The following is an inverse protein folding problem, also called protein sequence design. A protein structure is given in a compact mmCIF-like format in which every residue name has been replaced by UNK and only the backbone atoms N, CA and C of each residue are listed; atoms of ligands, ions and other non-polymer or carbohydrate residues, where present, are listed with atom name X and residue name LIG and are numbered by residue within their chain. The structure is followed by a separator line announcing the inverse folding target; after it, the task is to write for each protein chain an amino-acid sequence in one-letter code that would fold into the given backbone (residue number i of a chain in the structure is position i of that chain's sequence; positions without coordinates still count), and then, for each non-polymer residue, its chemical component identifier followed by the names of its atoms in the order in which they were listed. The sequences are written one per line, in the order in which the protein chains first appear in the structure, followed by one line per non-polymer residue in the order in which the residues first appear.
data_IF_675683560656
#
_entry.id   IF_675683560656
#
_cell.length_a   1.000
_cell.length_b   1.000
_cell.length_c   1.000
_cell.angle_alpha   90.00
_cell.angle_beta   90.00
_cell.angle_gamma   90.00
#
_symmetry.space_group_name_H-M   'P 1'
#
loop_
_entity.id
_entity.type
_entity.pdbx_description
1 polymer ?
#
# COMPACT_ATOMS: atom_id res chain seq x y z
N UNK A 1 7.92 -25.32 -2.19
CA UNK A 1 8.34 -23.52 -3.15
C UNK A 1 8.53 -24.13 -4.64
N UNK A 2 7.82 -23.44 -5.61
CA UNK A 2 7.79 -23.45 -7.18
C UNK A 2 9.36 -23.52 -7.37
N UNK A 3 9.96 -24.85 -7.82
CA UNK A 3 11.21 -24.72 -7.94
C UNK A 3 11.64 -23.74 -9.04
N UNK A 4 10.76 -23.64 -10.19
CA UNK A 4 11.09 -22.91 -11.11
C UNK A 4 10.74 -21.02 -11.56
N UNK A 5 10.05 -21.03 -9.88
CA UNK A 5 9.65 -19.65 -9.17
C UNK A 5 10.81 -18.67 -9.57
N UNK A 6 11.23 -17.35 -10.30
CA UNK A 6 11.98 -16.41 -10.25
C UNK A 6 11.77 -15.36 -9.07
N UNK A 7 12.76 -14.48 -8.54
CA UNK A 7 12.46 -13.72 -7.85
C UNK A 7 13.44 -12.27 -8.21
N UNK A 8 13.06 -11.31 -8.21
CA UNK A 8 13.51 -10.03 -8.74
C UNK A 8 13.70 -9.21 -8.34
N UNK A 9 14.81 -8.40 -7.98
CA UNK A 9 14.75 -7.01 -6.87
C UNK A 9 14.65 -5.67 -7.77
N UNK A 10 13.69 -5.05 -6.99
CA UNK A 10 14.17 -3.74 -7.91
C UNK A 10 13.82 -2.97 -6.39
N UNK A 11 14.89 -2.03 -6.18
CA UNK A 11 15.41 -1.23 -4.82
C UNK A 11 15.13 0.22 -5.65
N UNK A 12 13.68 0.49 -4.50
CA UNK A 12 13.42 2.14 -4.78
C UNK A 12 12.62 2.15 -3.84
N UNK A 13 12.68 3.91 -3.33
CA UNK A 13 12.55 4.32 -1.87
C UNK A 13 10.48 4.68 -2.39
N UNK A 14 9.55 3.92 -1.85
CA UNK A 14 8.71 4.00 -1.91
C UNK A 14 7.79 5.17 -1.21
N UNK A 15 7.91 5.74 -0.18
CA UNK A 15 8.26 6.76 0.27
C UNK A 15 8.22 8.35 -0.66
N UNK A 16 8.36 7.88 -2.21
CA UNK A 16 7.77 8.82 -2.88
C UNK A 16 7.35 8.16 -4.14
N UNK A 17 6.29 9.05 -4.78
CA UNK A 17 5.56 8.66 -5.54
C UNK A 17 5.81 8.23 -7.32
N UNK A 18 6.84 9.52 -7.62
CA UNK A 18 8.13 8.90 -8.51
C UNK A 18 8.20 7.87 -8.49
N UNK A 19 9.10 7.41 -7.75
CA UNK A 19 9.60 6.08 -7.43
C UNK A 19 8.53 4.71 -7.95
N UNK A 20 7.00 4.95 -7.59
CA UNK A 20 6.15 3.77 -7.55
C UNK A 20 6.04 3.83 -8.61
N UNK A 21 5.54 5.11 -9.53
CA UNK A 21 5.51 5.20 -10.83
C UNK A 21 6.05 4.87 -12.00
N UNK A 22 7.58 4.41 -11.41
CA UNK A 22 8.40 3.97 -12.32
C UNK A 22 8.99 2.53 -12.12
N UNK A 23 8.52 2.24 -10.95
CA UNK A 23 8.67 1.04 -10.71
C UNK A 23 7.11 -0.05 -11.33
N UNK A 24 6.12 0.62 -11.25
CA UNK A 24 4.94 0.24 -11.97
C UNK A 24 5.15 0.75 -13.92
N UNK A 25 5.97 1.37 -14.27
CA UNK A 25 6.38 1.15 -15.73
C UNK A 25 6.83 0.22 -16.18
N UNK A 26 7.97 -0.37 -15.32
CA UNK A 26 9.29 -1.24 -15.46
C UNK A 26 8.33 -3.11 -15.38
N UNK A 27 7.41 -3.03 -14.36
CA UNK A 27 6.57 -4.02 -14.24
C UNK A 27 5.84 -4.39 -15.10
N UNK A 28 4.87 -3.36 -16.19
CA UNK A 28 3.91 -3.70 -17.22
C UNK A 28 4.34 -3.68 -18.22
N UNK A 29 5.71 -2.99 -18.54
CA UNK A 29 6.86 -3.88 -19.59
C UNK A 29 6.82 -5.02 -19.77
N UNK A 30 7.51 -5.78 -19.12
CA UNK A 30 7.64 -7.11 -18.32
C UNK A 30 6.50 -8.18 -18.31
N UNK A 31 5.60 -7.84 -17.47
CA UNK A 31 4.55 -8.86 -17.55
C UNK A 31 2.76 -8.08 -17.47
N UNK A 32 2.69 -8.32 -18.60
CA UNK A 32 0.87 -8.14 -18.98
C UNK A 32 0.01 -8.20 -17.83
N UNK A 33 0.61 -9.37 -17.72
CA UNK A 33 -0.75 -9.88 -16.28
C UNK A 33 -0.03 -9.82 -14.74
N UNK A 34 -0.98 -9.67 -13.82
CA UNK A 34 -0.60 -9.63 -12.59
C UNK A 34 -1.20 -10.27 -11.77
N UNK A 35 -1.28 -11.06 -11.07
CA UNK A 35 -2.65 -11.81 -10.16
C UNK A 35 -2.20 -11.36 -9.04
N UNK A 36 -1.67 -11.12 -8.20
CA UNK A 36 -1.32 -10.68 -6.70
C UNK A 36 -0.67 -9.44 -6.50
N UNK A 37 -0.91 -8.31 -5.90
CA UNK A 37 -0.08 -7.49 -5.18
C UNK A 37 -0.37 -7.45 -3.71
N UNK A 38 1.05 -7.48 -3.17
CA UNK A 38 1.27 -7.95 -1.62
C UNK A 38 2.08 -6.52 -1.48
N UNK A 39 1.21 -5.40 -0.41
CA UNK A 39 1.63 -4.38 -0.57
C UNK A 39 1.99 -3.91 1.19
N UNK A 40 3.26 -4.35 1.52
CA UNK A 40 3.71 -3.96 2.35
C UNK A 40 4.59 -3.26 3.43
N UNK A 41 5.15 -2.64 2.57
CA UNK A 41 6.57 -1.34 3.09
C UNK A 41 5.73 -0.62 4.23
N UNK A 42 6.55 -0.49 4.81
CA UNK A 42 6.15 0.04 6.38
C UNK A 42 7.76 0.26 6.94
N UNK A 43 7.58 1.36 8.21
CA UNK A 43 8.37 1.84 9.16
C UNK A 43 8.33 2.77 10.47
N UNK A 44 8.47 2.11 11.45
CA UNK A 44 8.28 2.91 12.25
C UNK A 44 9.07 4.08 12.86
N UNK A 45 8.90 5.46 13.05
CA UNK A 45 9.39 6.76 13.32
C UNK A 45 8.73 7.57 14.59
N UNK A 46 9.20 8.05 15.51
CA UNK A 46 8.61 8.84 16.58
C UNK A 46 8.66 10.62 15.60
N UNK A 47 9.92 10.44 15.17
CA UNK A 47 9.49 12.14 14.13
C UNK A 47 7.91 12.69 13.86
N UNK A 48 7.51 13.84 13.48
CA UNK A 48 6.38 14.47 13.39
C UNK A 48 6.13 14.37 11.63
N UNK A 49 5.56 15.38 11.32
CA UNK A 49 5.42 15.32 10.02
C UNK A 49 7.01 15.41 9.34
N UNK A 50 6.93 14.59 8.30
CA UNK A 50 8.00 14.76 7.31
C UNK A 50 7.73 14.85 5.49
N UNK A 51 7.53 16.37 5.15
CA UNK A 51 6.65 15.70 3.36
C UNK A 51 8.34 15.78 2.96
N UNK A 52 7.53 14.54 1.85
CA UNK A 52 8.67 14.85 0.23
C UNK A 52 8.38 16.66 -0.09
N UNK A 53 8.80 16.25 -1.38
CA UNK A 53 8.99 17.49 -2.40
C UNK A 53 7.41 16.94 -3.47
N UNK A 54 6.85 16.33 -3.03
CA UNK A 54 5.28 15.66 -3.55
C UNK A 54 4.33 16.17 -2.84
N UNK A 55 5.07 17.00 -1.68
CA UNK A 55 3.62 17.65 -0.45
C UNK A 55 3.33 16.53 0.27
N UNK A 56 3.37 15.42 0.02
CA UNK A 56 3.41 14.12 1.15
C UNK A 56 4.24 13.79 2.07
N UNK A 57 3.65 13.52 3.68
CA UNK A 57 4.20 12.48 4.59
C UNK A 57 4.71 11.41 4.00
N UNK A 58 6.28 11.29 4.45
CA UNK A 58 6.85 10.10 4.01
C UNK A 58 6.08 8.86 4.74
N UNK A 59 5.42 8.83 5.68
CA UNK A 59 5.12 8.22 6.78
C UNK A 59 3.79 7.34 5.65
N UNK A 60 2.47 8.24 5.81
CA UNK A 60 1.76 8.13 5.15
C UNK A 60 1.86 7.90 3.93
N UNK A 61 2.99 8.74 2.50
CA UNK A 61 3.12 7.77 1.67
C UNK A 61 3.31 6.54 1.58
N UNK A 62 3.91 5.87 2.29
CA UNK A 62 4.94 4.49 2.42
C UNK A 62 3.62 3.50 3.07
N UNK A 63 2.69 4.12 4.01
CA UNK A 63 1.49 3.08 4.75
C UNK A 63 0.07 3.31 3.62
N UNK A 64 0.05 4.50 3.05
CA UNK A 64 -1.25 4.31 2.37
C UNK A 64 -1.45 4.72 0.76
N UNK A 65 -0.50 6.03 0.41
CA UNK A 65 -0.56 6.92 -0.82
C UNK A 65 -0.07 6.09 -2.11
N UNK A 66 1.38 5.03 -1.16
CA UNK A 66 2.16 4.77 -2.10
C UNK A 66 1.22 3.30 -2.67
N UNK A 67 0.68 2.63 -1.50
CA UNK A 67 0.26 1.57 -1.96
C UNK A 67 -1.09 1.53 -3.20
N UNK A 68 -1.88 3.02 -3.05
CA UNK A 68 -2.67 3.11 -3.84
C UNK A 68 -2.78 3.23 -5.05
N UNK A 69 -1.61 3.86 -4.85
CA UNK A 69 -0.39 4.24 -6.24
C UNK A 69 -0.48 3.26 -7.18
N UNK A 70 0.53 1.95 -6.28
CA UNK A 70 0.41 0.98 -7.13
C UNK A 70 -0.51 -0.13 -7.62
N UNK A 71 -1.35 -0.21 -7.08
CA UNK A 71 -2.85 -0.37 -7.41
C UNK A 71 -3.39 -0.38 -8.08
N UNK A 72 -3.43 1.16 -8.60
CA UNK A 72 -4.13 2.09 -9.20
C UNK A 72 -2.98 1.78 -10.76
N UNK A 73 -1.92 2.14 -11.29
CA UNK A 73 -1.35 2.08 -11.85
C UNK A 73 -0.94 0.73 -12.35
N UNK A 74 -0.77 -0.54 -11.46
CA UNK A 74 -1.59 -1.74 -12.08
C UNK A 74 -2.88 -2.19 -12.60
N UNK A 75 -3.63 -1.58 -12.24
CA UNK A 75 -5.06 -2.20 -12.36
C UNK A 75 -4.96 -2.85 -13.77
N UNK A 76 -4.26 -2.24 -14.97
CA UNK A 76 -4.20 -2.71 -16.33
C UNK A 76 -4.09 -4.10 -16.15
N UNK A 77 -2.80 -4.44 -16.19
CA UNK A 77 -2.16 -6.20 -15.53
C UNK A 77 -2.97 -7.37 -14.55
N UNK A 78 -3.59 -6.07 -13.39
CA UNK A 78 -4.80 -6.95 -12.66
C UNK A 78 -6.26 -7.21 -13.45
N UNK A 79 -6.78 -6.04 -14.35
CA UNK A 79 -8.01 -6.56 -15.08
C UNK A 79 -7.60 -7.29 -16.17
N UNK A 80 -6.61 -7.97 -17.02
CA UNK A 80 -6.59 -8.77 -17.79
C UNK A 80 -6.08 -10.45 -17.05
N UNK A 81 -5.74 -10.19 -15.90
CA UNK A 81 -5.64 -11.60 -15.06
C UNK A 81 -7.18 -11.46 -14.56
N UNK A 82 -7.62 -11.04 -14.19
CA UNK A 82 -9.21 -11.45 -13.55
C UNK A 82 -10.25 -11.77 -15.13
N UNK A 83 -10.01 -10.80 -16.33
CA UNK A 83 -10.68 -11.18 -17.84
C UNK A 83 -10.31 -12.72 -18.24
N UNK A 84 -8.66 -12.91 -18.18
CA UNK A 84 -8.19 -14.18 -18.34
C UNK A 84 -9.00 -15.35 -17.57
N UNK A 85 -9.57 -15.31 -16.35
CA UNK A 85 -10.40 -16.47 -15.67
C UNK A 85 -9.16 -17.13 -14.29
N UNK A 86 -8.29 -15.78 -14.17
CA UNK A 86 -7.44 -16.41 -13.07
C UNK A 86 -7.68 -15.54 -11.83
N UNK A 87 -6.39 -15.50 -10.53
CA UNK A 87 -6.69 -14.62 -9.95
C UNK A 87 -6.14 -13.28 -9.96
N UNK A 88 -7.11 -12.45 -9.24
CA UNK A 88 -6.43 -10.96 -9.50
C UNK A 88 -6.88 -10.47 -8.34
N UNK A 89 -5.83 -10.13 -7.60
CA UNK A 89 -5.85 -9.79 -5.52
C UNK A 89 -5.04 -8.68 -5.52
N UNK A 90 -5.45 -8.19 -4.81
CA UNK A 90 -4.36 -6.79 -4.09
C UNK A 90 -4.95 -6.87 -2.28
N UNK A 91 -3.26 -7.05 -1.94
CA UNK A 91 -3.65 -6.93 -0.56
C UNK A 91 -3.08 -5.99 0.39
N UNK A 92 -3.44 -4.87 0.77
CA UNK A 92 -2.60 -4.04 1.57
C UNK A 92 -2.64 -4.35 3.03
N UNK A 93 -1.55 -4.51 3.64
CA UNK A 93 -1.33 -4.85 4.84
C UNK A 93 -0.74 -3.69 5.93
N UNK A 94 -1.65 -3.21 6.60
CA UNK A 94 -1.45 -2.11 7.92
C UNK A 94 -2.21 -2.74 9.44
N UNK A 95 -2.92 -1.68 9.79
CA UNK A 95 -3.82 -2.02 10.55
C UNK A 95 -5.51 -2.17 10.50
N UNK A 96 -6.19 -2.94 9.92
CA UNK A 96 -7.26 -3.09 9.82
C UNK A 96 -7.72 -3.71 11.20
N UNK A 97 -9.16 -3.51 11.72
CA UNK A 97 -10.11 -3.57 12.48
C UNK A 97 -9.17 -2.58 13.66
N UNK A 98 -8.14 -1.77 13.89
CA UNK A 98 -7.29 -0.88 14.33
C UNK A 98 -8.60 0.71 14.07
N UNK A 99 -9.32 0.69 13.59
CA UNK A 99 -10.14 2.32 12.96
C UNK A 99 -10.43 3.38 14.14
N UNK A 100 -9.58 4.26 13.83
CA UNK A 100 -9.46 5.51 15.00
C UNK A 100 -10.37 6.18 13.99
N UNK A 101 -10.24 7.31 15.34
CA UNK A 101 -10.47 8.81 15.15
C UNK A 101 -10.22 9.53 13.76
N UNK A 102 -10.77 9.58 12.74
CA UNK A 102 -9.67 10.49 11.41
C UNK A 102 -11.00 12.18 11.26
N UNK A 103 -9.77 12.92 11.54
CA UNK A 103 -10.27 14.40 10.62
C UNK A 103 -10.75 14.41 9.24
N UNK A 104 -11.86 14.39 8.65
CA UNK A 104 -12.04 14.34 7.35
C UNK A 104 -11.85 15.57 6.58
N UNK A 105 -11.47 17.14 7.33
CA UNK A 105 -11.21 18.33 6.55
C UNK A 105 -9.43 18.10 6.57
N UNK A 106 -9.15 17.15 7.13
CA UNK A 106 -7.53 17.28 7.25
C UNK A 106 -6.84 15.92 6.96
N UNK A 107 -7.38 15.59 5.95
CA UNK A 107 -7.04 13.83 5.72
C UNK A 107 -5.76 13.48 5.67
N UNK A 108 -4.88 14.21 4.81
CA UNK A 108 -3.34 14.22 4.45
C UNK A 108 -2.68 14.38 5.85
N UNK A 109 -3.33 14.99 6.97
CA UNK A 109 -2.69 15.63 8.77
C UNK A 109 -1.71 16.52 7.79
N UNK A 110 -2.24 17.76 6.78
CA UNK A 110 -0.80 18.62 7.39
C UNK A 110 -1.35 20.02 8.30
N UNK A 111 -2.52 19.72 8.89
CA UNK A 111 -2.39 20.80 10.16
C UNK A 111 -2.35 20.17 11.58
N UNK A 112 -2.86 18.77 11.39
CA UNK A 112 -3.37 18.37 12.69
C UNK A 112 -2.58 16.83 13.05
N UNK A 113 -1.16 16.60 12.50
CA UNK A 113 -0.54 15.70 12.60
C UNK A 113 -0.29 15.11 14.03
N UNK A 114 -0.31 13.71 14.51
CA UNK A 114 0.41 12.81 15.33
C UNK A 114 0.31 11.18 14.62
N UNK A 115 1.32 11.01 15.64
CA UNK A 115 1.96 9.47 15.45
C UNK A 115 0.29 8.71 15.31
N UNK A 116 -0.47 8.90 16.24
CA UNK A 116 -1.42 7.90 16.22
C UNK A 116 -2.70 8.03 15.05
N UNK A 117 -2.96 9.80 15.10
CA UNK A 117 -3.60 10.24 13.70
C UNK A 117 -3.08 9.66 12.76
N UNK A 118 -1.94 9.87 12.79
CA UNK A 118 -1.33 9.08 10.92
C UNK A 118 -1.90 7.39 10.87
N UNK A 119 -1.68 6.40 11.71
CA UNK A 119 -2.08 5.17 11.72
C UNK A 119 -3.78 5.24 11.68
N UNK A 120 -4.19 6.43 12.37
CA UNK A 120 -5.30 5.82 12.01
C UNK A 120 -6.09 6.39 10.59
N UNK A 121 -5.82 7.35 10.81
CA UNK A 121 -6.11 8.08 8.85
C UNK A 121 -5.39 6.71 7.91
N UNK A 122 -4.35 6.72 7.82
CA UNK A 122 -4.07 5.36 7.26
C UNK A 122 -4.85 4.01 7.07
N UNK A 123 -5.74 3.66 8.02
CA UNK A 123 -5.99 2.74 8.75
C UNK A 123 -7.32 3.22 7.85
N UNK A 124 -8.21 3.62 8.00
CA UNK A 124 -9.43 3.92 7.87
C UNK A 124 -9.56 4.79 6.28
N UNK A 125 -8.59 5.26 5.81
CA UNK A 125 -8.24 5.64 4.54
C UNK A 125 -8.39 3.73 3.79
N UNK A 126 -7.21 3.41 4.18
CA UNK A 126 -7.33 2.16 3.58
C UNK A 126 -8.83 1.46 3.64
N UNK A 127 -9.55 1.22 4.27
CA UNK A 127 -10.80 0.15 4.94
C UNK A 127 -11.61 1.08 3.70
N UNK A 128 -11.81 2.01 3.23
CA UNK A 128 -13.10 2.56 2.38
C UNK A 128 -12.18 2.67 0.74
N UNK A 129 -10.65 2.47 0.38
CA UNK A 129 -10.50 2.75 -0.48
C UNK A 129 -10.41 1.37 -0.97
N UNK A 130 -10.41 0.04 -0.09
CA UNK A 130 -10.62 -1.20 -0.56
C UNK A 130 -12.01 -1.48 -1.05
N UNK A 131 -12.86 -1.15 -0.23
CA UNK A 131 -14.60 -0.73 -0.79
C UNK A 131 -14.54 0.33 -1.95
N UNK A 132 -14.26 1.16 -2.28
CA UNK A 132 -14.25 2.07 -3.62
C UNK A 132 -13.53 1.29 -4.71
N UNK A 133 -12.71 0.33 -4.50
CA UNK A 133 -11.46 -0.15 -5.50
C UNK A 133 -12.59 -1.38 -5.72
N UNK A 134 -13.42 -2.07 -5.01
CA UNK A 134 -13.83 -3.32 -5.64
C UNK A 134 -15.17 -2.67 -6.26
N UNK A 135 -15.80 -1.89 -6.00
CA UNK A 135 -17.06 -0.83 -6.46
C UNK A 135 -16.23 -0.98 -8.20
N UNK A 136 -15.59 -0.60 -8.68
CA UNK A 136 -14.96 -0.09 -9.33
C UNK A 136 -14.14 -1.40 -10.85
N UNK A 137 -13.86 -1.98 -9.54
CA UNK A 137 -12.95 -3.19 -10.31
C UNK A 137 -13.90 -4.37 -9.87
N UNK A 138 -14.75 -4.77 -10.42
CA UNK A 138 -15.30 -5.74 -9.54
C UNK A 138 -14.93 -7.51 -9.88
N UNK A 139 -14.37 -7.54 -10.95
CA UNK A 139 -13.53 -8.78 -11.53
C UNK A 139 -12.21 -8.98 -10.35
N UNK A 140 -11.52 -7.88 -9.40
CA UNK A 140 -10.73 -7.72 -8.91
C UNK A 140 -11.32 -7.72 -7.26
N UNK A 141 -10.65 -9.11 -6.18
CA UNK A 141 -10.14 -8.65 -4.95
C UNK A 141 -9.41 -7.95 -4.55
N UNK A 142 -9.70 -6.69 -3.38
CA UNK A 142 -9.36 -6.00 -2.57
C UNK A 142 -8.99 -6.15 -1.16
N UNK A 143 -7.98 -6.32 -0.60
CA UNK A 143 -8.07 -6.66 1.18
C UNK A 143 -7.42 -5.74 1.76
N UNK A 144 -7.55 -5.05 2.65
CA UNK A 144 -6.53 -4.56 4.19
C UNK A 144 -6.26 -5.49 5.31
N UNK A 145 -5.40 -5.85 5.43
CA UNK A 145 -5.42 -6.92 6.17
C UNK A 145 -4.09 -6.42 7.58
N UNK A 146 -4.16 -6.92 9.30
CA UNK A 146 -3.76 -6.76 9.94
C UNK A 146 -2.61 -7.84 10.45
N UNK A 147 -1.60 -7.92 10.25
CA UNK A 147 -0.53 -8.98 10.48
C UNK A 147 -0.43 -9.60 11.54
N UNK A 148 -1.01 -9.05 12.60
CA UNK A 148 -0.57 -8.91 14.29
C UNK A 148 0.62 -8.61 14.64
N UNK A 149 1.04 -8.69 15.55
CA UNK A 149 1.98 -8.24 16.04
C UNK A 149 3.41 -9.23 16.09
N UNK A 150 4.40 -8.69 15.23
CA UNK A 150 5.05 -9.63 14.59
C UNK A 150 6.63 -9.04 14.85
N UNK A 151 7.80 -9.98 14.77
CA UNK A 151 9.13 -9.57 15.43
C UNK A 151 9.88 -8.73 14.15
N UNK A 152 9.59 -7.84 13.37
CA UNK A 152 10.42 -7.42 12.22
C UNK A 152 11.42 -6.79 12.03
N UNK A 153 12.06 -5.88 11.43
CA UNK A 153 12.85 -4.68 11.31
C UNK A 153 11.85 -3.46 11.26
N UNK A 154 11.17 -3.43 11.72
CA UNK A 154 9.94 -2.20 11.43
C UNK A 154 10.39 -1.48 12.50
N UNK A 155 11.05 -1.64 13.68
CA UNK A 155 12.00 -0.86 14.50
C UNK A 155 12.82 -0.25 14.36
N UNK A 156 13.80 -0.02 12.77
CA UNK A 156 14.94 -0.51 12.87
C UNK A 156 15.17 1.46 12.64
N UNK A 157 14.50 2.25 12.47
CA UNK A 157 14.32 3.88 12.49
C UNK A 157 14.77 4.20 14.03
N UNK A 158 14.30 3.22 15.27
CA UNK A 158 14.19 3.76 15.97
C UNK A 158 15.30 3.96 16.86
N UNK A 159 16.02 5.13 17.99
CA UNK A 159 17.49 4.91 18.16
C UNK A 159 17.05 5.37 20.12
N UNK A 160 18.13 4.85 20.77
CA UNK A 160 17.89 5.69 21.57
C UNK A 160 16.69 5.11 22.77
N UNK A 161 16.43 5.52 24.01
CA UNK A 161 15.42 5.00 24.66
C UNK A 161 13.83 3.89 24.14
N UNK A 162 13.86 4.43 22.92
CA UNK A 162 12.52 3.90 22.40
C UNK A 162 12.96 2.66 21.57
N UNK A 163 13.87 2.87 21.31
CA UNK A 163 14.43 1.35 20.30
C UNK A 163 14.35 0.34 21.53
N UNK A 164 15.01 1.05 23.03
CA UNK A 164 15.07 -0.07 23.83
C UNK A 164 13.51 -0.71 24.46
N UNK A 165 12.61 0.76 24.82
CA UNK A 165 11.25 0.14 24.75
C UNK A 165 10.75 -0.97 23.95
N UNK A 166 10.91 -1.02 22.60
CA UNK A 166 10.56 -1.73 21.78
C UNK A 166 11.05 -3.24 22.17
N UNK A 167 12.71 -3.17 22.61
CA UNK A 167 12.88 -4.76 22.89
C UNK A 167 12.55 -5.49 24.05
N UNK A 168 12.52 -4.19 24.73
CA UNK A 168 11.60 -4.87 26.03
C UNK A 168 10.16 -5.47 25.81
N UNK A 169 9.38 -4.64 25.46
CA UNK A 169 8.32 -4.98 24.62
C UNK A 169 8.12 -6.19 24.28
N UNK A 170 9.47 -6.22 23.20
CA UNK A 170 9.02 -7.95 22.64
C UNK A 170 10.02 -9.35 23.45
N UNK A 171 10.33 -8.53 24.36
CA UNK A 171 10.48 -9.78 25.35
C UNK A 171 9.76 -9.73 25.98
N UNK A 172 8.60 -9.33 26.61
CA UNK A 172 8.08 -9.93 27.47
C UNK A 172 6.36 -9.72 26.93
N UNK A 173 6.31 -9.65 25.65
CA UNK A 173 5.27 -10.10 25.19
C UNK A 173 5.30 -11.61 23.76
N UNK A 174 6.63 -11.99 24.11
CA UNK A 174 7.05 -13.37 22.97
C UNK A 174 6.04 -14.27 23.33
N UNK A 175 5.69 -14.85 24.11
CA UNK A 175 3.97 -15.87 24.24
C UNK A 175 3.11 -15.43 22.94
N UNK A 176 2.92 -13.80 22.34
CA UNK A 176 1.85 -13.71 21.63
C UNK A 176 2.53 -12.64 20.59
N UNK A 177 3.58 -12.85 20.09
CA UNK A 177 4.29 -12.64 18.80
C UNK A 177 4.15 -13.58 18.03
N UNK A 178 3.52 -12.96 16.73
CA UNK A 178 3.59 -14.18 15.82
C UNK A 178 4.67 -14.45 15.06
N UNK A 179 4.87 -15.11 14.89
CA UNK A 179 6.52 -15.81 13.71
C UNK A 179 6.12 -15.02 12.52
N UNK A 180 7.19 -14.86 12.16
CA UNK A 180 7.38 -13.91 10.29
C UNK A 180 6.66 -15.19 9.30
N UNK A 181 7.56 -16.40 9.70
CA UNK A 181 6.93 -17.23 8.81
C UNK A 181 5.50 -17.58 8.59
N UNK A 182 4.72 -17.81 10.02
CA UNK A 182 3.75 -17.91 9.99
C UNK A 182 2.89 -16.75 9.65
N UNK A 183 3.07 -15.74 9.95
CA UNK A 183 2.52 -14.13 9.20
C UNK A 183 2.06 -14.55 7.67
N UNK A 184 3.36 -15.05 7.04
CA UNK A 184 3.68 -15.02 5.65
C UNK A 184 2.51 -15.83 4.82
N UNK A 185 2.72 -17.15 6.03
CA UNK A 185 2.25 -18.55 5.46
C UNK A 185 0.47 -17.34 4.97
N UNK A 186 0.17 -17.23 6.36
CA UNK A 186 -1.47 -16.42 6.84
C UNK A 186 -1.82 -15.66 5.43
N UNK A 187 -1.01 -14.64 5.35
CA UNK A 187 -1.47 -13.72 4.27
C UNK A 187 -1.18 -14.33 2.71
N UNK A 188 -0.41 -15.19 2.77
CA UNK A 188 -0.49 -16.24 1.51
C UNK A 188 -1.33 -16.69 0.89
N UNK A 189 -2.38 -17.27 2.24
CA UNK A 189 -3.29 -17.90 2.54
C UNK A 189 -4.74 -16.74 1.51
N UNK A 190 -4.37 -15.51 2.48
CA UNK A 190 -5.44 -14.48 2.25
C UNK A 190 -5.41 -14.05 1.03
N UNK A 191 -4.37 -14.15 -0.03
CA UNK A 191 -4.09 -13.75 -1.44
C UNK A 191 -4.73 -15.17 -2.02
N UNK A 192 -4.72 -16.21 -1.68
CA UNK A 192 -4.78 -17.95 -2.75
C UNK A 192 -6.27 -17.97 -2.36
N UNK A 193 -6.48 -17.96 -1.11
CA UNK A 193 -8.17 -19.02 -0.86
C UNK A 193 -9.00 -18.44 -1.82
N UNK A 194 -9.94 -19.20 -2.10
CA UNK A 194 -11.24 -19.20 -2.71
C UNK A 194 -12.55 -18.48 -1.34
N UNK A 195 -11.89 -18.00 -0.36
CA UNK A 195 -12.64 -17.45 0.64
C UNK A 195 -13.18 -16.36 0.48
N UNK A 196 -12.58 -15.22 -0.19
CA UNK A 196 -12.40 -14.41 -0.80
C UNK A 196 -12.66 -13.97 -1.91
N UNK A 197 -14.26 -13.94 -2.98
CA UNK A 197 -13.80 -14.19 -4.03
C UNK A 197 -14.25 -12.87 -4.91
N UNK A 198 -13.70 -12.13 -5.54
CA UNK A 198 -14.45 -10.70 -6.09
C UNK A 198 -15.49 -10.42 -5.92
N UNK A 199 -16.42 -9.29 -6.05
CA UNK A 199 -17.65 -8.69 -6.16
C UNK A 199 -18.52 -9.25 -7.29
N UNK A 200 -17.68 -9.44 -8.37
CA UNK A 200 -18.70 -10.15 -9.41
C UNK A 200 -19.04 -11.35 -9.38
N UNK A 201 -18.48 -12.32 -8.52
CA UNK A 201 -18.49 -13.78 -8.10
C UNK A 201 -19.98 -13.52 -7.11
N UNK A 202 -20.79 -12.54 -6.90
CA UNK A 202 -21.97 -12.76 -6.47
C UNK A 202 -23.06 -12.99 -7.67
N UNK A 203 -22.72 -12.37 -8.97
CA UNK A 203 -23.48 -12.52 -9.75
C UNK A 203 -23.60 -14.08 -10.23
N UNK A 204 -22.82 -14.55 -10.52
CA UNK A 204 -22.74 -15.85 -10.70
C UNK A 204 -21.63 -16.86 -10.06
N UNK A 205 -22.45 -17.35 -8.71
CA UNK A 205 -21.01 -18.00 -7.97
C UNK A 205 -20.68 -19.15 -8.22
N UNK A 206 -21.12 -20.21 -9.37
CA UNK A 206 -21.09 -21.96 -9.90
C UNK A 206 -19.64 -21.18 -10.73
N UNK A 207 -19.74 -20.25 -11.60
CA UNK A 207 -18.99 -19.67 -12.97
C UNK A 207 -17.74 -18.46 -12.55
N UNK A 208 -18.14 -17.64 -11.81
CA UNK A 208 -17.03 -16.51 -11.22
C UNK A 208 -16.35 -16.65 -10.05
N UNK A 209 -16.20 -18.01 -9.59
CA UNK A 209 -14.95 -17.99 -8.41
C UNK A 209 -13.43 -18.51 -9.17
N UNK A 210 -12.55 -17.70 -8.78
CA UNK A 210 -11.58 -17.68 -9.40
C UNK A 210 -10.66 -18.93 -8.82
N UNK A 211 -9.75 -19.43 -9.93
CA UNK A 211 -9.06 -20.41 -9.25
C UNK A 211 -8.16 -20.05 -7.82
N UNK A 212 -7.64 -21.07 -6.85
CA UNK A 212 -6.94 -20.77 -5.32
C UNK A 212 -7.18 -21.66 -4.46
N UNK A 213 -6.55 -22.23 -3.41
CA UNK A 213 -6.88 -22.49 -2.69
C UNK A 213 -8.25 -22.37 -2.23
N UNK A 214 -8.49 -24.42 -2.59
CA UNK A 214 -10.05 -24.03 -1.88
C UNK A 214 -10.79 -23.43 -0.47
N UNK A 215 -11.90 -22.97 -0.17
CA UNK A 215 -12.27 -22.59 0.35
C UNK A 215 -12.43 -23.82 1.73
N UNK A 216 -12.40 -23.56 3.00
CA UNK A 216 -12.18 -24.81 4.00
C UNK A 216 -13.76 -24.55 4.51
N UNK A 217 -14.40 -25.62 5.14
CA UNK A 217 -15.16 -26.09 5.45
C UNK A 217 -15.39 -24.91 6.73
N UNK A 218 -14.82 -24.62 7.31
CA UNK A 218 -14.84 -23.95 8.35
C UNK A 218 -14.70 -22.17 8.21
N UNK A 219 -14.57 -22.32 7.49
CA UNK A 219 -14.28 -20.84 7.07
C UNK A 219 -15.55 -20.09 5.81
N UNK A 220 -15.38 -20.73 4.89
CA UNK A 220 -16.44 -20.71 3.70
C UNK A 220 -16.17 -19.55 3.01
N UNK A 221 -16.91 -18.82 1.85
CA UNK A 221 -16.82 -17.40 1.85
C UNK A 221 -17.03 -16.80 2.57
N UNK A 222 -16.23 -15.36 2.79
CA UNK A 222 -16.28 -14.42 3.94
C UNK A 222 -16.87 -13.39 3.51
N UNK A 223 -17.54 -12.66 4.53
CA UNK A 223 -18.25 -11.62 4.80
C UNK A 223 -17.24 -10.45 4.57
N UNK A 224 -16.77 -9.54 3.62
CA UNK A 224 -16.45 -8.54 3.53
C UNK A 224 -16.32 -7.32 4.61
N UNK A 225 -16.42 -6.04 3.96
CA UNK A 225 -16.15 -5.01 4.99
C UNK A 225 -17.44 -4.25 5.20
N UNK A 226 -18.49 -4.57 4.03
CA UNK A 226 -19.50 -4.12 4.07
C UNK A 226 -20.45 -5.56 4.53
N UNK A 227 -20.19 -6.62 5.29
CA UNK A 227 -21.15 -7.37 5.93
C UNK A 227 -21.33 -8.44 4.88
N UNK A 228 -21.35 -8.20 3.60
CA UNK A 228 -21.36 -9.17 2.56
C UNK A 228 -20.71 -10.66 2.34
N UNK A 229 -21.52 -11.24 2.33
CA UNK A 229 -20.35 -12.50 1.37
C UNK A 229 -19.97 -12.32 0.18
N UNK A 230 -18.71 -12.48 0.15
CA UNK A 230 -18.46 -12.16 -1.23
C UNK A 230 -18.39 -10.82 -1.93
N UNK A 231 -17.96 -9.50 -0.99
CA UNK A 231 -18.11 -8.47 -1.49
C UNK A 231 -17.58 -7.72 -2.39
N UNK A 232 -16.12 -8.40 -2.69
CA UNK A 232 -14.96 -7.82 -3.03
C UNK A 232 -13.77 -7.20 -2.39
N UNK A 233 -14.21 -6.60 -1.24
CA UNK A 233 -13.44 -5.91 0.13
C UNK A 233 -13.63 -6.79 1.06
N UNK A 234 -12.25 -6.36 1.61
CA UNK A 234 -12.14 -7.29 2.71
C UNK A 234 -11.31 -6.94 3.75
N UNK A 235 -11.84 -6.56 4.90
CA UNK A 235 -10.92 -6.61 6.42
C UNK A 235 -10.75 -7.33 6.77
N UNK A 236 -9.22 -8.05 6.83
CA UNK A 236 -8.48 -9.08 7.69
C UNK A 236 -8.07 -9.15 8.75
N UNK A 237 -8.20 -9.80 9.88
CA UNK A 237 -7.09 -9.95 10.92
C UNK A 237 -6.05 -10.59 10.70
N UNK A 238 -5.14 -11.18 11.69
CA UNK A 238 -3.75 -11.59 11.58
C UNK A 238 -4.46 -13.20 11.53
N UNK A 239 -5.81 -13.65 11.78
CA UNK A 239 -6.06 -15.04 11.87
C UNK A 239 -6.80 -15.69 10.22
N UNK A 240 -6.78 -14.36 9.28
CA UNK A 240 -7.70 -14.35 8.14
C UNK A 240 -9.21 -13.78 8.26
N UNK A 241 -9.93 -14.08 9.54
CA UNK A 241 -10.81 -13.78 9.78
C UNK A 241 -11.43 -12.33 9.15
N UNK A 242 -12.90 -12.13 9.02
CA UNK A 242 -13.03 -10.58 8.73
C UNK A 242 -12.65 -9.69 10.37
N UNK A 243 -12.34 -8.68 9.65
CA UNK A 243 -12.28 -7.75 11.13
C UNK A 243 -13.16 -6.16 10.86
N UNK A 244 -13.06 -5.19 11.56
CA UNK A 244 -13.68 -3.86 11.76
C UNK A 244 -13.92 -2.97 12.67
N UNK A 245 -13.66 -2.00 13.43
CA UNK A 245 -14.60 -1.62 14.40
C UNK A 245 -15.89 -0.91 13.95
N UNK A 246 -16.54 -2.06 13.88
CA UNK A 246 -18.30 -1.59 12.68
C UNK A 246 -18.88 -0.47 13.25
N UNK A 247 -18.59 0.03 14.69
CA UNK A 247 -18.61 1.60 15.14
C UNK A 247 -18.86 2.75 14.29
N UNK A 248 -17.31 2.49 14.10
CA UNK A 248 -16.42 3.60 13.50
C UNK A 248 -17.21 3.59 12.03
N UNK A 249 -16.21 1.90 11.40
CA UNK A 249 -17.02 2.30 9.81
C UNK A 249 -18.55 2.52 9.45
N UNK A 250 -19.70 2.21 10.27
CA UNK A 250 -20.76 2.42 10.36
C UNK A 250 -20.86 3.61 9.86
N UNK A 251 -20.38 4.68 11.11
CA UNK A 251 -20.43 5.86 10.81
C UNK A 251 -19.82 7.04 10.01
N UNK A 252 -19.06 6.04 9.31
CA UNK A 252 -17.69 7.16 8.81
C UNK A 252 -18.78 6.96 6.99
N UNK A 253 -19.39 5.40 7.01
CA UNK A 253 -20.35 4.97 5.48
C UNK A 253 -21.62 6.25 5.64
N UNK A 254 -21.98 6.53 6.84
CA UNK A 254 -23.12 7.05 7.00
C UNK A 254 -22.89 8.40 6.59
N UNK A 255 -21.75 9.25 6.68
CA UNK A 255 -20.91 10.33 6.50
C UNK A 255 -20.26 10.16 5.38
N UNK A 256 -20.72 9.38 4.34
CA UNK A 256 -20.48 9.08 2.63
C UNK A 256 -18.83 8.91 2.65
N UNK A 257 -18.14 8.85 3.59
CA UNK A 257 -16.42 8.72 3.54
C UNK A 257 -15.65 8.22 2.57
N UNK A 258 -16.09 7.21 1.90
CA UNK A 258 -15.72 6.35 0.92
C UNK A 258 -15.16 7.07 -0.57
N UNK A 259 -15.78 8.06 -1.24
CA UNK A 259 -15.88 8.92 -2.45
C UNK A 259 -15.20 10.23 -1.62
N UNK A 260 -15.14 10.51 -0.48
CA UNK A 260 -14.37 11.67 -0.10
C UNK A 260 -12.81 11.27 -0.27
N UNK A 261 -12.72 9.96 0.81
CA UNK A 261 -11.58 9.54 0.55
C UNK A 261 -10.66 9.24 -0.66
N UNK A 262 -11.48 8.94 -1.69
CA UNK A 262 -10.92 8.61 -3.34
C UNK A 262 -10.61 9.88 -3.66
N UNK A 263 -11.78 10.84 -3.75
CA UNK A 263 -11.63 12.21 -4.07
C UNK A 263 -9.96 12.80 -3.50
N UNK A 264 -10.33 12.95 -2.75
CA UNK A 264 -8.84 13.62 -1.89
C UNK A 264 -7.64 12.62 -2.45
N UNK A 265 -7.46 11.66 -2.83
CA UNK A 265 -6.52 10.62 -2.65
C UNK A 265 -5.93 10.44 -4.31
N UNK A 266 -7.10 10.87 -4.98
CA UNK A 266 -6.84 11.17 -6.79
C UNK A 266 -6.40 12.91 -6.53
N UNK A 267 -6.59 14.22 -5.54
CA UNK A 267 -6.11 15.52 -5.78
C UNK A 267 -4.43 15.22 -5.12
N UNK A 268 -4.61 14.39 -4.30
CA UNK A 268 -3.36 14.41 -4.10
C UNK A 268 -2.25 13.71 -4.67
N UNK A 269 -2.61 12.76 -5.63
CA UNK A 269 -1.80 12.19 -6.79
C UNK A 269 -2.26 13.36 -7.84
N UNK A 270 -2.52 14.55 -8.19
CA UNK A 270 -2.31 15.41 -9.16
C UNK A 270 -1.58 16.15 -8.40
N UNK A 271 -1.84 16.74 -7.58
CA UNK A 271 -0.33 17.27 -6.95
C UNK A 271 0.96 17.10 -6.79
N UNK A 272 0.69 15.88 -6.75
CA UNK A 272 2.41 15.17 -6.75
C UNK A 272 3.34 15.13 -8.03
N UNK A 273 2.14 15.15 -8.98
CA UNK A 273 1.94 15.56 -10.20
C UNK A 273 2.61 16.45 -10.79
N UNK A 274 1.91 17.83 -10.35
CA UNK A 274 2.13 19.04 -11.01
C UNK A 274 3.23 19.54 -10.03
N UNK A 275 3.88 19.61 -8.85
CA UNK A 275 4.61 19.87 -8.34
C UNK A 275 6.11 19.14 -8.79
N UNK A 276 6.16 17.58 -8.89
CA UNK A 276 7.12 16.86 -9.67
C UNK A 276 7.70 17.95 -11.05
N UNK A 277 6.08 18.22 -11.96
CA UNK A 277 6.40 18.65 -13.57
C UNK A 277 6.98 20.35 -12.97
N UNK A 278 6.87 20.55 -12.10
CA UNK A 278 7.41 22.00 -11.50
C UNK A 278 8.57 22.28 -11.24
N UNK A 279 9.14 21.16 -10.43
CA UNK A 279 10.60 21.41 -10.06
C UNK A 279 11.46 20.64 -11.33
N UNK A 280 10.89 19.76 -12.45
CA UNK A 280 11.76 19.12 -13.29
C UNK A 280 12.05 20.56 -14.43
N UNK A 281 10.99 21.46 -14.30
CA UNK A 281 11.08 22.46 -15.30
C UNK A 281 11.90 23.87 -15.14
N UNK A 282 11.69 23.80 -13.74
CA UNK A 282 13.03 24.66 -12.85
C UNK A 282 14.10 24.27 -13.24
N UNK A 283 14.46 23.04 -13.02
CA UNK A 283 16.07 22.18 -13.40
C UNK A 283 16.38 22.14 -14.94
N UNK A 284 15.43 22.37 -15.76
CA UNK A 284 15.69 22.58 -17.02
C UNK A 284 15.88 23.85 -17.65
N UNK A 285 15.32 25.03 -16.73
CA UNK A 285 15.41 26.24 -17.08
C UNK A 285 17.23 26.85 -16.42
N UNK A 286 17.70 25.49 -15.29
CA UNK A 286 18.74 26.52 -14.53
C UNK A 286 19.90 25.80 -15.62
N UNK A 287 19.90 24.23 -15.97
CA UNK A 287 20.72 23.94 -16.59
C UNK A 287 20.92 24.61 -18.01
N UNK A 288 20.14 25.00 -18.90
CA UNK A 288 19.82 26.05 -19.95
C UNK A 288 20.67 26.94 -19.73
N UNK A 289 20.61 28.15 -18.19
CA UNK A 289 20.90 29.00 -18.09
C UNK A 289 22.56 29.04 -17.98
N UNK A 290 22.95 28.08 -17.19
CA UNK A 290 24.47 26.97 -17.21
C UNK A 290 25.01 27.17 -18.58
N UNK A 291 24.41 26.41 -19.64
CA UNK A 291 24.54 26.03 -20.58
C UNK A 291 24.71 26.88 -21.43
N UNK A 292 24.95 28.68 -20.91
CA UNK A 292 24.59 29.31 -21.84
C UNK A 292 25.66 30.50 -21.71
N UNK A 293 26.70 29.59 -20.33
CA UNK A 293 28.41 30.48 -20.29
C UNK A 293 28.97 29.64 -21.18
N UNK A 294 29.61 30.33 -21.68
CA UNK A 294 31.32 29.87 -22.14
C UNK A 294 31.63 28.88 -21.10
N UNK A 295 32.38 27.47 -21.52
CA UNK A 295 32.29 26.73 -20.48
C UNK A 295 34.04 26.70 -20.38
N UNK A 296 34.56 28.13 -19.42
CA UNK A 296 35.91 28.00 -19.86
C UNK A 296 36.73 26.75 -19.74
N UNK A 297 37.68 26.40 -20.36
CA UNK A 297 37.65 25.02 -20.00
C UNK A 297 38.52 24.71 -19.22
N UNK A 298 38.50 24.11 -18.37
CA UNK A 298 39.06 23.44 -16.86
C UNK A 298 40.66 22.78 -17.51
N UNK A 299 41.67 24.30 -17.37
CA UNK A 299 43.10 24.23 -17.58
C UNK A 299 43.75 22.78 -17.30
N UNK A 300 43.87 22.18 -17.15
CA UNK A 300 44.75 20.93 -16.77
C UNK A 300 46.29 21.64 -16.02
N UNK A 301 46.46 21.84 -14.60
CA UNK A 301 47.87 22.14 -14.34
C UNK A 301 48.87 21.34 -15.05
N UNK A 302 50.00 22.05 -15.04
CA UNK A 302 51.00 21.75 -15.64
C UNK A 302 51.82 20.49 -15.01
N UNK A 303 51.62 19.89 -15.85
CA UNK A 303 52.50 18.34 -15.14
C UNK A 303 51.16 16.85 -14.92
N UNK A 304 49.96 17.21 -15.73
CA UNK A 304 49.05 16.23 -15.73
C UNK A 304 49.25 14.90 -16.64
N UNK A 305 49.90 14.04 -16.85
CA UNK A 305 49.51 12.61 -17.72
C UNK A 305 48.54 11.39 -17.24
N UNK A 306 47.50 11.37 -18.31
CA UNK A 306 46.67 10.09 -18.23
C UNK A 306 47.12 8.98 -18.03
N UNK A 307 46.90 8.25 -16.56
CA UNK A 307 46.96 6.66 -16.96
C UNK A 307 46.03 6.06 -17.39
#
# INVERSE_FOLDING_TARGET
INPSGQCFFIARDVSRLENVDTVCAELREKEPKINALFLTAGYMTLSGRTETDEGLDRKMCTNYYSRIRFTLNLMPCLTAAAEAGELSRVNTILAAGSEGKVNVQDLDLKKNFGLHAALAHCTVMSDFMVEELAKRYPGTTFMHSYPGTVKTGIANELTGPARLAVKVMYSVMSPWILNVQESGERHFYQLTSQSFPPAEWRENPSTKLRPGVPAQKEFGIMKGSDGTEGSGAYLLDWDSKSTGNEKVLKRYRDENLGPVVWEHTMKMFAQAEELRAKRKGKRGAEDDAEGSGERTPIVDPLGWRPG
#
